data_IF_605887472443
#
_entry.id   IF_605887472443
#
_cell.length_a   1.000
_cell.length_b   1.000
_cell.length_c   1.000
_cell.angle_alpha   90.00
_cell.angle_beta   90.00
_cell.angle_gamma   90.00
#
_symmetry.space_group_name_H-M   'P 1'
#
loop_
_entity.id
_entity.type
_entity.pdbx_description
1 polymer ?
#
# COMPACT_ATOMS: atom_id res chain seq x y z
N UNK A 1 -32.98 -66.70 36.21
CA UNK A 1 -31.73 -67.14 36.10
C UNK A 1 -31.19 -67.79 34.75
N UNK A 2 -29.77 -67.20 34.42
CA UNK A 2 -28.81 -67.46 33.42
C UNK A 2 -28.36 -67.03 32.32
N UNK A 3 -27.70 -65.46 32.77
CA UNK A 3 -26.58 -65.26 32.32
C UNK A 3 -25.92 -65.82 30.83
N UNK A 4 -25.76 -64.79 29.58
CA UNK A 4 -24.45 -64.01 28.92
C UNK A 4 -24.67 -64.21 27.57
N UNK A 5 -23.73 -63.65 26.66
CA UNK A 5 -22.93 -63.55 25.68
C UNK A 5 -23.56 -63.63 24.57
N UNK A 6 -23.30 -62.44 23.68
CA UNK A 6 -21.68 -61.93 22.88
C UNK A 6 -21.37 -62.81 21.70
N UNK A 7 -22.03 -62.17 20.75
CA UNK A 7 -21.67 -62.65 19.36
C UNK A 7 -20.63 -61.64 19.05
N UNK A 8 -19.57 -62.75 18.91
CA UNK A 8 -18.42 -62.46 18.30
C UNK A 8 -17.90 -63.51 16.66
N UNK A 9 -17.67 -62.73 15.86
CA UNK A 9 -17.26 -63.54 14.85
C UNK A 9 -18.16 -63.91 13.41
N UNK A 10 -18.03 -62.66 12.68
CA UNK A 10 -18.02 -63.47 11.01
C UNK A 10 -16.94 -63.03 10.10
N UNK A 11 -16.00 -63.28 10.25
CA UNK A 11 -14.86 -63.02 9.08
C UNK A 11 -14.05 -61.60 8.59
N UNK A 12 -12.99 -61.04 8.99
CA UNK A 12 -12.02 -60.47 8.03
C UNK A 12 -12.13 -60.90 6.59
N UNK A 13 -12.43 -60.01 5.90
CA UNK A 13 -11.73 -59.75 4.50
C UNK A 13 -11.77 -58.57 3.45
N UNK A 14 -10.78 -57.69 3.71
CA UNK A 14 -11.09 -56.66 2.32
C UNK A 14 -11.89 -56.37 0.89
N UNK A 15 -11.68 -54.81 1.52
CA UNK A 15 -11.79 -54.40 0.30
C UNK A 15 -11.38 -52.94 0.51
N UNK A 16 -10.52 -52.41 -0.19
CA UNK A 16 -10.21 -50.73 -0.60
C UNK A 16 -11.20 -49.97 -1.10
N UNK A 17 -11.79 -49.08 -0.88
CA UNK A 17 -12.25 -48.05 -1.17
C UNK A 17 -12.49 -47.07 -0.15
N UNK A 18 -11.34 -46.12 0.52
CA UNK A 18 -10.60 -45.33 -0.45
C UNK A 18 -11.45 -43.56 -0.04
N UNK A 19 -12.09 -43.40 0.88
CA UNK A 19 -12.49 -42.13 1.25
C UNK A 19 -12.12 -41.75 2.22
N UNK A 20 -10.70 -41.50 2.73
CA UNK A 20 -10.20 -40.79 4.53
C UNK A 20 -11.24 -38.98 4.28
N UNK A 21 -11.49 -39.04 5.55
CA UNK A 21 -12.17 -37.47 5.24
C UNK A 21 -10.61 -36.68 5.39
N UNK A 22 -10.35 -36.54 3.96
CA UNK A 22 -9.42 -35.36 3.97
C UNK A 22 -10.10 -34.07 3.82
N UNK A 23 -10.08 -33.51 4.73
CA UNK A 23 -9.82 -32.03 5.05
C UNK A 23 -10.28 -30.98 3.90
N UNK A 24 -10.94 -30.74 3.51
CA UNK A 24 -10.72 -29.30 2.48
C UNK A 24 -10.55 -28.50 3.49
N UNK A 25 -9.02 -28.42 3.13
CA UNK A 25 -8.43 -27.29 2.89
C UNK A 25 -8.59 -25.96 2.11
N UNK A 26 -9.88 -25.35 2.83
CA UNK A 26 -9.95 -23.97 1.90
C UNK A 26 -8.65 -23.70 2.11
N UNK A 27 -7.50 -23.62 1.14
CA UNK A 27 -6.56 -23.71 1.09
C UNK A 27 -6.97 -21.20 0.70
N UNK A 28 -7.35 -20.40 1.37
CA UNK A 28 -7.49 -19.08 1.07
C UNK A 28 -6.04 -18.59 0.65
N UNK A 29 -5.99 -18.83 -0.66
CA UNK A 29 -5.12 -18.34 -1.67
C UNK A 29 -5.24 -16.76 -1.90
N UNK A 30 -5.19 -16.10 -0.98
CA UNK A 30 -4.83 -14.58 -0.52
C UNK A 30 -3.40 -14.15 -1.45
N UNK A 31 -3.42 -13.79 -3.20
CA UNK A 31 -3.08 -13.65 -3.41
C UNK A 31 -1.19 -12.50 -2.90
N UNK A 32 0.14 -13.13 -2.60
CA UNK A 32 0.93 -11.99 -2.00
C UNK A 32 0.22 -10.94 -2.65
N UNK A 33 0.51 -9.72 -1.29
CA UNK A 33 0.74 -8.36 -1.43
C UNK A 33 1.37 -7.57 -1.67
N UNK A 34 1.54 -6.50 -2.70
CA UNK A 34 2.72 -5.85 -2.95
C UNK A 34 2.38 -4.30 -2.23
N UNK A 35 3.88 -3.74 -2.50
CA UNK A 35 3.28 -2.18 -2.21
C UNK A 35 2.59 -1.69 -3.12
N UNK A 36 1.85 -0.26 -3.39
CA UNK A 36 1.34 0.47 -3.96
C UNK A 36 2.15 0.65 -5.72
N UNK A 37 1.18 1.07 -6.69
CA UNK A 37 2.26 1.81 -7.85
C UNK A 37 2.89 2.65 -7.65
N UNK A 38 3.22 3.52 -8.31
CA UNK A 38 3.76 4.85 -8.57
C UNK A 38 2.45 5.81 -9.19
N UNK A 39 2.48 7.06 -8.22
CA UNK A 39 1.32 7.99 -7.73
C UNK A 39 1.81 8.62 -9.52
N UNK A 40 0.94 9.48 -9.90
CA UNK A 40 0.77 10.23 -11.15
C UNK A 40 2.04 11.78 -10.47
N UNK A 41 3.06 12.45 -11.31
CA UNK A 41 3.53 13.61 -11.23
C UNK A 41 3.09 14.51 -10.11
N UNK A 42 3.06 15.11 -9.16
CA UNK A 42 2.57 16.45 -8.70
C UNK A 42 2.42 17.54 -9.19
N UNK A 43 1.51 18.11 -9.27
CA UNK A 43 1.09 19.38 -9.70
C UNK A 43 0.81 20.23 -8.84
N UNK A 44 1.86 21.75 -9.14
CA UNK A 44 1.92 22.70 -8.01
C UNK A 44 0.70 23.95 -8.17
N UNK A 45 -0.65 23.69 -7.88
CA UNK A 45 -1.65 24.29 -8.19
C UNK A 45 -2.00 25.68 -7.51
N UNK A 46 -1.04 26.29 -6.47
CA UNK A 46 -0.78 27.40 -6.01
C UNK A 46 0.34 27.65 -5.19
N UNK A 47 0.84 28.44 -5.19
CA UNK A 47 2.23 28.75 -4.31
C UNK A 47 2.47 30.05 -3.44
N UNK A 48 2.94 30.48 -3.08
CA UNK A 48 3.95 32.16 -2.04
C UNK A 48 4.97 31.46 -1.79
N UNK A 49 5.28 32.75 -1.05
CA UNK A 49 6.92 32.76 -0.45
C UNK A 49 7.31 31.45 0.45
N UNK A 50 6.31 31.15 0.76
CA UNK A 50 6.49 30.23 2.13
C UNK A 50 5.92 28.91 2.10
N UNK A 51 4.87 28.38 0.72
CA UNK A 51 4.97 27.37 0.55
C UNK A 51 3.81 26.97 -0.87
N UNK A 52 3.22 25.69 -0.71
CA UNK A 52 2.50 26.00 -2.07
C UNK A 52 1.10 24.67 -2.01
N UNK A 53 0.68 24.75 -2.59
CA UNK A 53 -0.86 23.78 -2.79
C UNK A 53 -0.16 22.81 -3.83
N UNK A 54 -0.23 21.07 -3.18
CA UNK A 54 0.15 19.92 -4.63
C UNK A 54 -1.01 19.28 -5.02
N UNK A 55 -1.33 18.39 -6.05
CA UNK A 55 -2.05 17.81 -6.16
C UNK A 55 -1.52 16.40 -7.01
N UNK A 56 -2.59 15.29 -6.61
CA UNK A 56 -1.83 14.22 -7.97
C UNK A 56 -2.85 13.41 -8.09
N UNK A 57 -2.39 12.28 -8.97
CA UNK A 57 -3.64 11.33 -8.83
C UNK A 57 -2.98 9.69 -8.80
N UNK A 58 -4.18 8.93 -8.27
CA UNK A 58 -3.86 7.81 -7.48
C UNK A 58 -2.72 6.79 -8.28
N UNK A 59 -2.05 5.71 -7.90
CA UNK A 59 -1.12 4.86 -8.67
C UNK A 59 -2.83 3.99 -9.69
N UNK A 60 -2.35 3.61 -10.52
CA UNK A 60 -3.07 2.40 -11.09
C UNK A 60 -3.44 0.96 -10.50
N UNK A 61 -2.10 0.78 -9.39
CA UNK A 61 -2.48 -0.81 -8.64
C UNK A 61 -2.24 -0.23 -7.41
N UNK A 62 -3.25 -0.51 -6.55
CA UNK A 62 -2.80 -0.48 -5.06
C UNK A 62 -2.38 -1.71 -4.16
N UNK A 63 -1.11 -2.76 -5.43
CA UNK A 63 -0.54 -3.87 -4.63
C UNK A 63 -1.61 -5.28 -4.05
N UNK A 64 -3.03 -4.58 -3.86
CA UNK A 64 -3.84 -5.67 -3.90
C UNK A 64 -4.40 -5.54 -2.32
N UNK A 65 -4.20 -4.33 -1.85
CA UNK A 65 -4.67 -3.56 -0.41
C UNK A 65 -4.68 -2.45 -0.58
N UNK A 66 -5.55 -1.94 -0.02
CA UNK A 66 -6.07 -0.53 0.05
C UNK A 66 -5.32 0.62 0.99
N UNK A 67 -5.07 1.73 -0.27
CA UNK A 67 -3.67 3.11 0.05
C UNK A 67 -4.79 3.23 0.87
N UNK A 68 -3.68 3.37 2.17
CA UNK A 68 -4.06 4.08 3.82
C UNK A 68 -2.95 5.82 3.71
N UNK A 69 -2.28 5.89 2.39
CA UNK A 69 -1.55 7.26 2.45
C UNK A 69 -0.86 7.53 1.71
N UNK A 70 0.10 9.07 1.54
CA UNK A 70 0.76 9.40 0.17
C UNK A 70 2.25 10.30 1.28
N UNK A 71 3.49 9.67 1.28
CA UNK A 71 4.56 10.36 1.55
C UNK A 71 4.78 11.54 0.45
N UNK A 72 4.98 12.41 1.27
CA UNK A 72 5.31 13.95 0.24
C UNK A 72 6.98 13.71 0.70
N UNK A 73 7.64 13.91 -0.40
CA UNK A 73 9.00 14.52 -0.53
C UNK A 73 9.28 15.56 -1.42
N UNK A 74 10.32 16.47 -0.86
CA UNK A 74 10.88 17.96 -0.91
C UNK A 74 12.24 17.24 -1.42
N UNK A 75 12.80 18.15 -2.63
CA UNK A 75 14.25 18.24 -2.58
C UNK A 75 14.60 19.65 -2.96
N UNK A 76 15.38 20.49 -2.27
CA UNK A 76 15.71 21.93 -2.52
C UNK A 76 17.46 21.38 -2.73
N UNK A 77 17.52 21.73 -3.77
CA UNK A 77 18.69 21.88 -4.89
C UNK A 77 18.72 20.60 -5.47
N UNK A 78 20.01 19.48 -5.05
CA UNK A 78 20.28 18.41 -6.38
C UNK A 78 20.54 17.19 -5.65
N UNK A 79 20.68 17.33 -4.22
CA UNK A 79 21.11 16.47 -3.71
C UNK A 79 20.50 15.58 -2.66
N UNK A 80 19.42 15.50 -2.24
CA UNK A 80 18.76 14.41 -1.65
C UNK A 80 17.30 14.77 -1.61
N UNK A 81 16.70 13.67 -1.49
CA UNK A 81 14.98 13.64 -1.06
C UNK A 81 15.00 14.06 0.55
N UNK A 82 13.86 14.63 0.97
CA UNK A 82 13.12 14.91 2.34
C UNK A 82 12.16 14.72 1.99
N UNK A 83 11.17 13.54 3.80
CA UNK A 83 10.20 13.53 3.96
C UNK A 83 9.71 14.97 4.04
N UNK A 84 8.80 15.41 3.87
CA UNK A 84 7.97 16.86 4.06
C UNK A 84 6.79 16.68 4.91
N UNK A 85 5.90 15.74 4.23
CA UNK A 85 4.89 15.54 5.09
C UNK A 85 3.94 13.97 4.80
N UNK A 86 3.14 13.51 5.48
CA UNK A 86 2.35 12.28 4.88
C UNK A 86 0.97 12.69 5.16
N UNK A 87 0.53 12.32 3.91
CA UNK A 87 -0.72 12.69 3.94
C UNK A 87 -2.00 11.32 4.01
N UNK A 88 -2.83 11.14 5.53
CA UNK A 88 -3.04 9.94 5.65
C UNK A 88 -4.79 9.86 5.08
N UNK A 89 -5.01 8.47 4.45
CA UNK A 89 -6.20 8.07 3.83
C UNK A 89 -5.91 8.41 1.94
N UNK A 90 -7.04 8.62 1.49
CA UNK A 90 -7.23 9.24 -0.10
C UNK A 90 -7.50 10.22 -0.36
N UNK A 91 -6.85 11.08 -0.01
CA UNK A 91 -6.63 12.67 -0.48
C UNK A 91 -5.99 12.47 -1.19
N UNK A 92 -6.00 13.35 -2.71
CA UNK A 92 -4.82 13.36 -3.32
C UNK A 92 -4.25 14.82 -3.52
N UNK A 93 -4.48 15.65 -2.63
CA UNK A 93 -3.70 17.21 -2.39
C UNK A 93 -3.40 17.24 -0.77
N UNK A 94 -2.19 18.02 -1.06
CA UNK A 94 -1.82 18.58 0.59
C UNK A 94 -1.65 20.15 0.39
N UNK A 95 -1.48 21.04 1.33
CA UNK A 95 -0.42 22.36 1.51
C UNK A 95 0.43 21.68 1.80
N UNK A 96 1.52 22.41 1.61
CA UNK A 96 3.11 22.90 1.82
C UNK A 96 3.39 23.55 2.24
N UNK A 97 3.96 23.94 3.69
CA UNK A 97 4.31 25.17 4.39
C UNK A 97 5.69 25.16 4.84
N UNK A 98 5.96 25.90 5.79
CA UNK A 98 7.36 26.63 6.13
C UNK A 98 8.67 26.21 5.18
N UNK A 99 8.44 26.74 3.67
CA UNK A 99 9.86 26.98 2.97
C UNK A 99 10.03 28.21 2.80
N UNK A 100 11.87 28.16 2.77
CA UNK A 100 12.56 28.80 2.61
C UNK A 100 12.01 29.85 1.36
N UNK A 101 12.02 31.21 1.28
CA UNK A 101 11.92 32.54 0.68
C UNK A 101 13.05 32.61 0.14
N UNK A 102 13.07 32.43 -1.80
CA UNK A 102 14.07 32.62 -2.48
C UNK A 102 14.72 30.85 -2.64
N UNK A 103 14.70 29.95 -1.68
CA UNK A 103 14.50 28.72 -2.34
C UNK A 103 13.96 27.84 -3.84
N UNK A 104 14.51 26.92 -4.17
CA UNK A 104 13.77 26.37 -5.23
C UNK A 104 13.76 24.55 -4.88
N UNK A 105 12.78 24.54 -5.11
CA UNK A 105 12.45 23.05 -4.29
C UNK A 105 11.44 22.27 -5.56
N UNK A 106 11.72 20.81 -5.51
CA UNK A 106 10.69 20.15 -6.62
C UNK A 106 10.33 19.26 -5.50
N UNK A 107 8.84 18.39 -5.96
CA UNK A 107 8.10 18.02 -5.39
C UNK A 107 8.19 15.61 -5.56
N UNK A 108 7.83 14.73 -4.93
CA UNK A 108 7.07 13.84 -5.48
C UNK A 108 7.13 12.94 -4.38
N UNK A 109 5.87 11.82 -4.52
CA UNK A 109 4.39 11.38 -4.07
C UNK A 109 4.97 9.91 -4.02
N UNK A 110 4.98 9.01 -2.61
CA UNK A 110 4.88 7.68 -2.91
C UNK A 110 3.45 6.97 -2.10
N UNK A 111 2.85 6.51 -2.95
CA UNK A 111 1.41 5.92 -1.87
C UNK A 111 1.94 4.91 -0.91
N UNK A 112 1.04 4.76 -0.24
CA UNK A 112 1.71 3.99 0.92
C UNK A 112 -0.03 2.76 1.37
N UNK A 113 0.23 1.10 1.37
CA UNK A 113 -0.56 0.38 2.03
C UNK A 113 -0.40 -0.18 3.43
N UNK A 114 -0.47 -1.45 4.04
CA UNK A 114 -0.08 -2.17 4.91
C UNK A 114 1.36 -2.92 4.41
N UNK A 115 1.65 -3.24 3.54
CA UNK A 115 2.90 -3.65 2.59
C UNK A 115 4.01 -2.37 3.55
N UNK A 116 3.67 -1.49 2.46
CA UNK A 116 4.85 -0.39 2.70
C UNK A 116 4.62 0.77 1.65
N UNK A 117 5.45 1.80 1.63
CA UNK A 117 5.57 2.49 0.80
C UNK A 117 5.93 1.98 -0.65
N UNK A 118 4.93 2.11 -1.96
CA UNK A 118 5.30 2.06 -3.17
C UNK A 118 6.76 2.92 -4.05
N UNK A 119 7.09 2.80 -5.22
CA UNK A 119 7.09 3.88 -5.75
C UNK A 119 7.23 5.07 -6.07
N UNK A 120 8.28 6.07 -5.99
CA UNK A 120 7.95 7.22 -6.13
C UNK A 120 7.38 7.82 -7.30
N UNK A 121 6.16 8.83 -7.56
CA UNK A 121 6.37 9.69 -9.10
C UNK A 121 7.39 9.99 -9.35
N UNK A 122 7.79 10.77 -10.64
CA UNK A 122 8.15 11.64 -10.84
C UNK A 122 8.00 13.27 -10.02
N UNK A 123 9.26 13.51 -10.75
CA UNK A 123 9.60 15.00 -9.68
C UNK A 123 8.17 16.07 -9.98
N UNK A 124 7.90 16.79 -9.53
CA UNK A 124 7.40 18.01 -10.37
C UNK A 124 8.13 18.89 -10.60
N UNK A 125 8.09 19.75 -11.86
CA UNK A 125 8.98 21.02 -12.13
C UNK A 125 9.77 21.59 -11.02
N UNK A 126 10.73 22.05 -10.80
CA UNK A 126 11.08 22.86 -9.65
C UNK A 126 10.25 24.14 -9.85
N UNK A 127 10.02 24.58 -8.53
CA UNK A 127 9.61 25.85 -8.51
C UNK A 127 10.43 26.87 -7.39
N UNK A 128 10.38 28.11 -7.65
CA UNK A 128 11.14 28.93 -6.67
C UNK A 128 10.31 30.03 -5.46
N UNK A 129 10.15 29.54 -4.29
CA UNK A 129 9.54 30.35 -3.46
C UNK A 129 9.96 31.77 -3.55
N UNK A 130 8.76 32.74 -3.79
CA UNK A 130 9.14 34.14 -3.53
C UNK A 130 7.38 34.88 -4.38
N UNK A 131 7.52 36.39 -3.62
CA UNK A 131 6.07 36.75 -3.92
C UNK A 131 5.79 36.80 -5.76
N UNK A 132 4.52 36.63 -5.55
CA UNK A 132 4.14 37.04 -7.32
C UNK A 132 4.73 38.18 -7.86
#
# INVERSE_FOLDING_TARGET
MKTLKKNILTSVLFICLGLTISTIVFASTRAPLDPPGRPGMPLITDFWKTGCDLSWTAPKSDGGAPITGYLVEVREGWWHWEKKTIVQGNLLRCKIECMQEGSSAEFRVAACNKVGFGEPSEASPQITFKDR
#
